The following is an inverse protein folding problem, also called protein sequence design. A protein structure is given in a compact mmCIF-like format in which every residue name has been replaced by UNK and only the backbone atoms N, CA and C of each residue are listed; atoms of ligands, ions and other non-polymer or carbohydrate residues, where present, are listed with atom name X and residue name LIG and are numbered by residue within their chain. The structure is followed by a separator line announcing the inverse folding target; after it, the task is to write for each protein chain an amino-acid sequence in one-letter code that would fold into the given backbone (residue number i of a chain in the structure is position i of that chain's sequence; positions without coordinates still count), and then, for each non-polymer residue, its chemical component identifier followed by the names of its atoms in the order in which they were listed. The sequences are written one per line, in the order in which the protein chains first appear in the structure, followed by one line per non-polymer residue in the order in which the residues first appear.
data_IF_805455517209
#
_entry.id   IF_805455517209
#
_cell.length_a   1.000
_cell.length_b   1.000
_cell.length_c   1.000
_cell.angle_alpha   90.00
_cell.angle_beta   90.00
_cell.angle_gamma   90.00
#
_symmetry.space_group_name_H-M   'P 1'
#
loop_
_entity.id
_entity.type
_entity.pdbx_description
1 polymer ?
#
# COMPACT_ATOMS: atom_id res chain seq x y z
N UNK A 1 -34.42 5.69 -20.83
CA UNK A 1 -33.19 5.11 -20.99
C UNK A 1 -32.23 6.09 -20.91
N UNK A 2 -31.74 6.87 -20.25
CA UNK A 2 -29.76 7.31 -20.24
C UNK A 2 -28.94 7.11 -21.39
N UNK A 3 -27.99 7.04 -22.22
CA UNK A 3 -27.53 6.62 -23.57
C UNK A 3 -26.21 6.34 -22.16
N UNK A 4 -25.80 5.14 -21.94
CA UNK A 4 -24.49 4.82 -21.54
C UNK A 4 -23.13 5.51 -22.52
N UNK A 5 -23.45 6.63 -21.91
CA UNK A 5 -21.60 7.42 -22.28
C UNK A 5 -20.67 6.83 -22.57
N UNK A 6 -20.03 5.43 -23.05
CA UNK A 6 -18.77 5.11 -22.90
C UNK A 6 -17.94 5.79 -23.29
N UNK A 7 -16.92 6.25 -22.69
CA UNK A 7 -15.59 7.36 -22.64
C UNK A 7 -14.78 6.22 -22.56
N UNK A 8 -14.33 6.22 -24.05
CA UNK A 8 -12.63 5.47 -24.20
C UNK A 8 -11.38 6.36 -23.69
N UNK A 9 -10.48 6.16 -22.33
CA UNK A 9 -9.54 6.83 -21.82
C UNK A 9 -8.29 5.91 -23.19
N UNK A 10 -7.51 7.32 -23.66
CA UNK A 10 -6.43 6.12 -24.57
C UNK A 10 -5.40 6.91 -23.16
N UNK A 11 -4.99 5.36 -22.58
CA UNK A 11 -4.10 5.43 -21.45
C UNK A 11 -2.75 5.70 -22.06
N UNK A 12 -2.55 5.65 -23.08
CA UNK A 12 -1.50 5.52 -24.06
C UNK A 12 -0.90 7.74 -23.57
N UNK A 13 -1.88 8.38 -23.92
CA UNK A 13 -1.81 9.65 -23.83
C UNK A 13 -2.07 10.53 -22.17
N UNK A 14 -2.09 9.35 -21.61
CA UNK A 14 -1.41 9.55 -19.80
C UNK A 14 -0.17 9.33 -19.30
N UNK A 15 0.63 8.66 -20.64
CA UNK A 15 1.67 7.75 -20.15
C UNK A 15 2.76 9.06 -20.16
N UNK A 16 4.61 8.93 -19.66
CA UNK A 16 5.51 9.72 -20.23
C UNK A 16 5.59 9.12 -21.36
N UNK A 17 6.57 9.92 -22.39
CA UNK A 17 6.66 9.25 -23.71
C UNK A 17 7.78 8.70 -23.63
N UNK A 18 8.60 8.33 -22.52
CA UNK A 18 9.79 7.98 -22.46
C UNK A 18 9.20 5.80 -22.20
N UNK A 19 7.78 6.02 -21.87
CA UNK A 19 7.38 4.38 -21.37
C UNK A 19 6.40 4.43 -22.44
N UNK A 20 5.93 4.63 -23.73
CA UNK A 20 5.24 4.14 -24.86
C UNK A 20 5.27 2.92 -25.16
N UNK A 21 6.70 3.02 -25.18
CA UNK A 21 7.04 1.66 -26.20
C UNK A 21 7.86 0.76 -25.54
N UNK A 22 7.33 0.35 -23.91
CA UNK A 22 7.80 -0.27 -22.98
C UNK A 22 6.70 -1.10 -22.50
N UNK A 23 7.18 -2.81 -22.03
CA UNK A 23 6.27 -3.51 -21.44
C UNK A 23 5.83 -2.62 -20.16
N UNK A 24 4.26 -2.72 -19.30
CA UNK A 24 4.10 -1.82 -18.41
C UNK A 24 3.75 -3.10 -17.37
N UNK A 25 4.01 -3.15 -16.17
CA UNK A 25 3.06 -3.48 -15.14
C UNK A 25 2.66 -2.92 -14.21
N UNK A 26 0.88 -3.16 -14.14
CA UNK A 26 0.38 -2.59 -13.70
C UNK A 26 -0.53 -3.15 -12.68
N UNK A 27 -0.99 -1.83 -11.38
CA UNK A 27 -1.98 -2.71 -10.45
C UNK A 27 -3.02 -1.86 -10.35
N UNK A 28 -3.87 -2.36 -9.97
CA UNK A 28 -5.50 -1.50 -9.80
C UNK A 28 -6.21 -1.68 -8.50
N UNK A 29 -6.44 -0.52 -7.77
CA UNK A 29 -6.82 -0.30 -6.32
C UNK A 29 -8.50 0.22 -6.75
N UNK A 30 -9.60 -0.41 -6.37
CA UNK A 30 -10.62 0.49 -5.64
C UNK A 30 -10.44 1.52 -4.90
N UNK A 31 -10.82 2.76 -4.80
CA UNK A 31 -11.18 3.94 -4.23
C UNK A 31 -12.53 4.21 -3.51
N UNK A 32 -12.31 4.20 -2.30
CA UNK A 32 -13.87 5.17 -1.65
C UNK A 32 -13.69 6.37 -0.67
N UNK A 33 -14.74 6.63 -1.34
CA UNK A 33 -14.94 7.80 -0.89
C UNK A 33 -14.21 9.14 -1.28
N UNK A 34 -13.77 9.20 -2.39
CA UNK A 34 -13.71 10.40 -3.40
C UNK A 34 -15.11 11.40 -3.41
N UNK A 35 -13.88 12.75 -3.18
CA UNK A 35 -15.43 13.47 -3.70
C UNK A 35 -14.98 14.08 -4.95
N UNK A 36 -15.76 13.40 -5.70
CA UNK A 36 -16.17 13.99 -7.50
C UNK A 36 -15.51 15.48 -7.65
N UNK A 37 -16.19 16.53 -6.85
CA UNK A 37 -15.40 17.97 -7.09
C UNK A 37 -14.06 17.97 -7.03
N UNK A 38 -13.19 17.13 -6.88
CA UNK A 38 -11.69 16.71 -6.86
C UNK A 38 -11.36 16.66 -7.98
N UNK A 39 -11.99 15.95 -8.58
CA UNK A 39 -11.11 15.28 -10.03
C UNK A 39 -12.67 15.41 -11.01
N UNK A 40 -12.95 16.90 -11.17
CA UNK A 40 -13.89 16.88 -12.43
C UNK A 40 -14.10 16.40 -13.68
N UNK A 41 -13.38 16.26 -14.30
CA UNK A 41 -12.89 15.37 -15.57
C UNK A 41 -12.65 13.73 -15.45
N UNK A 42 -13.30 13.20 -14.50
CA UNK A 42 -13.18 11.85 -14.09
C UNK A 42 -11.93 11.37 -14.25
N UNK A 43 -11.17 11.89 -14.47
CA UNK A 43 -9.19 11.38 -14.66
C UNK A 43 -8.62 12.21 -14.13
N UNK A 44 -7.58 11.99 -13.28
CA UNK A 44 -6.81 12.73 -12.91
C UNK A 44 -5.19 12.07 -13.03
N UNK A 45 -3.82 12.31 -13.06
CA UNK A 45 -2.69 11.46 -13.16
C UNK A 45 -1.87 12.37 -12.09
N UNK A 46 -0.70 11.88 -11.82
CA UNK A 46 0.32 11.89 -10.85
C UNK A 46 1.39 11.64 -11.07
N UNK A 47 2.45 11.84 -11.56
CA UNK A 47 4.04 11.39 -11.66
C UNK A 47 4.97 11.21 -10.82
N UNK A 48 5.31 9.97 -10.01
CA UNK A 48 6.65 9.54 -9.23
C UNK A 48 7.76 9.45 -9.47
N UNK A 49 8.20 9.85 -11.42
CA UNK A 49 9.35 9.62 -11.78
C UNK A 49 9.53 8.16 -12.21
N UNK A 50 9.00 6.81 -11.59
CA UNK A 50 9.17 5.52 -12.07
C UNK A 50 7.66 5.09 -11.68
N UNK A 51 6.80 5.34 -10.88
CA UNK A 51 5.30 5.09 -11.66
C UNK A 51 4.49 6.08 -12.10
N UNK A 52 3.40 6.28 -12.97
CA UNK A 52 2.49 6.80 -13.08
C UNK A 52 0.98 6.80 -12.43
N UNK A 53 0.54 6.72 -11.18
CA UNK A 53 -0.52 6.95 -10.76
C UNK A 53 -1.52 7.61 -11.61
N UNK A 54 -2.96 6.89 -11.97
CA UNK A 54 -4.01 7.51 -12.93
C UNK A 54 -5.17 6.90 -11.62
N UNK A 55 -6.09 8.27 -11.48
CA UNK A 55 -7.37 8.22 -10.47
C UNK A 55 -8.60 8.45 -11.72
N UNK A 56 -9.53 7.49 -12.02
CA UNK A 56 -10.33 7.52 -12.96
C UNK A 56 -11.87 6.71 -12.38
N UNK A 57 -12.82 7.43 -13.02
CA UNK A 57 -13.87 6.74 -12.40
C UNK A 57 -14.56 6.07 -13.36
N UNK A 58 -15.10 4.84 -13.57
CA UNK A 58 -16.20 4.25 -14.26
C UNK A 58 -16.23 3.46 -14.16
N UNK A 59 -15.99 2.22 -15.08
CA UNK A 59 -15.80 0.48 -15.07
C UNK A 59 -14.29 0.33 -15.79
N UNK A 60 -13.17 -0.40 -15.36
CA UNK A 60 -12.25 -1.01 -15.91
C UNK A 60 -12.50 -2.04 -16.87
N UNK A 61 -12.66 -2.14 -17.83
CA UNK A 61 -12.21 -3.59 -18.51
C UNK A 61 -11.09 -4.32 -17.98
N UNK A 62 -11.06 -5.22 -18.07
CA UNK A 62 -9.49 -6.10 -17.96
C UNK A 62 -10.27 -7.63 -18.45
N UNK A 63 -8.69 -7.86 -18.72
CA UNK A 63 -8.35 -9.45 -19.26
C UNK A 63 -8.65 -10.30 -17.67
N UNK A 64 -9.30 -11.01 -17.96
CA UNK A 64 -9.01 -12.07 -17.26
C UNK A 64 -8.50 -13.72 -17.66
N UNK A 65 -8.18 -14.50 -17.49
CA UNK A 65 -7.70 -15.57 -17.82
C UNK A 65 -8.28 -16.61 -16.92
N UNK A 66 -8.86 -17.25 -17.69
CA UNK A 66 -10.16 -18.40 -16.56
C UNK A 66 -8.85 -19.34 -17.20
N UNK A 67 -8.04 -20.30 -15.92
CA UNK A 67 -7.59 -21.31 -16.20
C UNK A 67 -8.37 -22.61 -15.73
N UNK A 68 -9.25 -23.35 -16.96
CA UNK A 68 -10.09 -24.54 -16.36
C UNK A 68 -9.00 -25.38 -16.86
N UNK A 69 -8.53 -25.96 -15.41
CA UNK A 69 -7.91 -27.12 -15.53
C UNK A 69 -8.65 -28.13 -15.50
N UNK A 70 -8.77 -28.82 -16.29
CA UNK A 70 -9.70 -30.07 -16.78
C UNK A 70 -8.12 -31.50 -16.49
N UNK A 71 -8.68 -32.78 -15.60
CA UNK A 71 -7.74 -33.45 -15.62
C UNK A 71 -9.13 -34.51 -16.11
N UNK A 72 -8.83 -35.47 -17.68
CA UNK A 72 -9.55 -36.47 -17.94
C UNK A 72 -9.40 -37.84 -17.21
N UNK A 73 -10.60 -38.61 -17.36
CA UNK A 73 -10.23 -40.04 -16.85
C UNK A 73 -8.75 -41.36 -17.50
N UNK A 74 -8.41 -40.18 -18.38
CA UNK A 74 -6.81 -40.83 -19.11
C UNK A 74 -5.60 -40.28 -18.70
N UNK A 75 -5.35 -39.63 -17.22
CA UNK A 75 -4.50 -38.48 -16.93
C UNK A 75 -4.19 -37.95 -17.81
N UNK A 76 -4.86 -37.18 -19.23
CA UNK A 76 -4.56 -36.07 -19.36
C UNK A 76 -4.95 -34.99 -18.99
N UNK A 77 -4.08 -34.09 -18.76
CA UNK A 77 -4.46 -32.39 -18.39
C UNK A 77 -4.86 -31.69 -19.43
N UNK A 78 -5.55 -31.30 -19.59
CA UNK A 78 -6.46 -30.83 -20.61
C UNK A 78 -6.11 -28.90 -19.85
N UNK A 79 -5.57 -27.59 -20.10
CA UNK A 79 -5.79 -26.74 -19.59
C UNK A 79 -6.46 -26.12 -21.20
N UNK A 80 -7.91 -24.95 -20.58
CA UNK A 80 -8.58 -24.41 -21.77
C UNK A 80 -8.43 -23.12 -21.23
N UNK A 81 -8.11 -21.93 -21.75
CA UNK A 81 -8.12 -20.95 -21.46
C UNK A 81 -9.27 -20.42 -22.21
N UNK A 82 -9.79 -19.49 -21.73
CA UNK A 82 -11.03 -18.87 -22.14
C UNK A 82 -10.73 -17.19 -20.98
N UNK A 83 -10.70 -16.47 -22.63
CA UNK A 83 -10.55 -14.89 -22.32
C UNK A 83 -11.89 -14.20 -22.08
N UNK A 84 -12.04 -14.37 -21.27
CA UNK A 84 -13.27 -13.32 -20.21
C UNK A 84 -12.94 -12.32 -20.49
N UNK A 85 -13.54 -11.12 -21.08
CA UNK A 85 -13.17 -9.71 -20.75
C UNK A 85 -14.38 -9.47 -19.24
N UNK A 86 -13.70 -9.53 -18.56
CA UNK A 86 -14.08 -9.04 -17.13
C UNK A 86 -14.24 -7.71 -17.24
N UNK A 87 -15.12 -6.68 -16.27
CA UNK A 87 -15.19 -5.14 -15.82
C UNK A 87 -15.30 -4.91 -14.27
N UNK A 88 -14.56 -4.28 -13.71
CA UNK A 88 -14.47 -3.83 -12.50
C UNK A 88 -16.21 -3.31 -12.43
N UNK A 89 -16.44 -3.53 -10.67
CA UNK A 89 -17.60 -2.29 -10.22
C UNK A 89 -17.45 -0.97 -10.76
N UNK A 90 -18.50 -0.60 -11.10
CA UNK A 90 -18.67 0.88 -11.32
C UNK A 90 -17.89 1.98 -9.41
N UNK A 91 -17.13 2.97 -10.13
CA UNK A 91 -16.35 3.66 -9.08
C UNK A 91 -15.37 4.14 -9.59
N UNK A 92 -14.65 4.71 -8.41
CA UNK A 92 -13.33 5.04 -8.43
C UNK A 92 -12.47 4.35 -8.21
N UNK A 93 -11.28 4.16 -9.32
CA UNK A 93 -9.97 3.16 -9.32
C UNK A 93 -8.81 3.95 -9.58
N UNK A 94 -7.97 3.75 -8.73
CA UNK A 94 -6.29 3.91 -9.04
C UNK A 94 -5.75 3.08 -9.68
N UNK A 95 -5.32 3.13 -11.03
CA UNK A 95 -4.23 2.65 -11.26
C UNK A 95 -3.04 2.81 -11.64
N UNK A 96 -1.89 2.34 -10.68
CA UNK A 96 -0.24 2.65 -10.65
C UNK A 96 0.05 2.21 -12.17
N UNK A 97 1.08 2.24 -12.56
CA UNK A 97 1.68 2.02 -14.13
C UNK A 97 3.58 1.91 -13.40
N UNK A 98 3.82 1.10 -14.31
CA UNK A 98 5.39 1.53 -14.16
C UNK A 98 6.24 0.51 -15.20
N UNK A 99 6.97 0.96 -15.71
CA UNK A 99 7.89 0.49 -17.19
C UNK A 99 8.58 -1.04 -16.40
N UNK A 100 8.15 -2.59 -16.85
CA UNK A 100 8.42 -3.67 -16.78
C UNK A 100 9.43 -3.98 -17.67
N UNK A 101 10.74 -4.24 -17.68
CA UNK A 101 11.68 -4.68 -18.93
C UNK A 101 11.37 -6.34 -19.23
N UNK A 102 10.96 -6.21 -20.29
CA UNK A 102 10.64 -8.11 -20.52
C UNK A 102 11.18 -9.48 -20.40
N UNK A 103 12.79 -9.18 -19.58
CA UNK A 103 13.07 -10.32 -20.48
C UNK A 103 13.40 -11.24 -19.22
N UNK A 104 12.96 -11.40 -17.55
CA UNK A 104 13.19 -12.07 -16.54
C UNK A 104 12.45 -11.63 -15.56
N UNK A 105 12.01 -13.09 -15.33
CA UNK A 105 11.25 -13.06 -13.55
C UNK A 105 11.49 -12.32 -12.38
N UNK A 106 12.66 -11.72 -12.97
CA UNK A 106 13.25 -10.89 -11.58
C UNK A 106 13.07 -8.85 -11.59
N UNK A 107 12.71 -8.81 -13.10
CA UNK A 107 12.32 -7.77 -13.70
C UNK A 107 10.64 -7.60 -13.13
N UNK A 108 9.78 -8.47 -13.17
CA UNK A 108 8.23 -8.48 -12.54
C UNK A 108 8.51 -7.86 -10.85
N UNK A 109 9.16 -8.57 -9.92
CA UNK A 109 9.53 -8.37 -8.96
C UNK A 109 10.05 -7.26 -8.15
N UNK A 110 10.85 -6.71 -9.31
CA UNK A 110 11.28 -5.66 -8.91
C UNK A 110 9.83 -4.47 -9.37
N UNK A 111 9.27 -4.28 -10.66
CA UNK A 111 8.02 -3.47 -10.60
C UNK A 111 6.97 -3.81 -9.75
N UNK A 112 6.87 -4.33 -9.68
CA UNK A 112 6.08 -4.71 -8.24
C UNK A 112 6.31 -4.11 -6.99
N UNK A 113 7.92 -4.13 -6.77
CA UNK A 113 8.09 -3.43 -5.71
C UNK A 113 8.12 -2.08 -5.39
N UNK A 114 8.41 -1.13 -6.60
CA UNK A 114 7.84 -0.15 -7.50
C UNK A 114 6.70 0.36 -6.82
N UNK A 115 5.94 -0.34 -7.43
CA UNK A 115 4.07 -0.01 -7.47
C UNK A 115 3.77 -0.33 -5.94
N UNK A 116 4.32 -1.34 -5.21
CA UNK A 116 3.98 -1.45 -3.90
C UNK A 116 4.18 -0.25 -2.58
N UNK A 117 5.81 0.31 -3.62
CA UNK A 117 5.69 1.31 -2.73
C UNK A 117 5.37 2.70 -2.55
N UNK A 118 4.98 3.05 -4.03
CA UNK A 118 4.22 4.02 -4.05
C UNK A 118 2.46 3.81 -3.31
N UNK A 119 1.97 2.28 -3.19
CA UNK A 119 0.92 2.33 -3.05
C UNK A 119 1.13 2.59 -1.31
N UNK A 120 2.00 2.39 -0.42
CA UNK A 120 2.37 2.54 0.81
C UNK A 120 2.47 3.93 1.44
N UNK A 121 2.90 4.73 -0.10
CA UNK A 121 2.89 5.87 0.22
C UNK A 121 1.62 6.85 0.14
N UNK A 122 1.11 6.20 -0.90
CA UNK A 122 -0.71 6.43 -1.09
C UNK A 122 -1.22 6.46 0.28
N UNK A 123 -1.34 4.90 1.34
CA UNK A 123 -1.91 5.00 2.47
C UNK A 123 -1.41 5.75 3.59
N UNK A 124 -0.24 6.08 3.25
CA UNK A 124 0.43 7.22 4.41
C UNK A 124 -0.37 8.36 4.44
N UNK A 125 -0.44 8.81 3.00
CA UNK A 125 -0.63 10.72 3.16
C UNK A 125 -1.90 10.27 2.97
N UNK A 126 -3.08 9.39 2.71
CA UNK A 126 -4.03 9.54 2.15
C UNK A 126 -5.35 8.20 3.37
N UNK A 127 -4.88 7.21 3.85
CA UNK A 127 -5.56 6.44 4.59
C UNK A 127 -5.95 5.42 3.51
N UNK A 128 -6.23 4.42 4.11
CA UNK A 128 -6.46 2.86 3.42
C UNK A 128 -7.72 2.58 2.45
N UNK A 129 -8.13 4.12 2.23
CA UNK A 129 -9.34 4.55 1.56
C UNK A 129 -9.10 4.10 0.06
N UNK A 130 -7.62 4.83 0.16
CA UNK A 130 -7.06 5.25 -1.36
C UNK A 130 -6.88 3.84 -2.10
N UNK A 131 -6.24 2.39 -1.54
CA UNK A 131 -6.35 1.18 -2.17
C UNK A 131 -7.25 0.66 -0.80
N UNK A 132 -8.59 0.57 -1.35
CA UNK A 132 -9.21 -0.17 -0.70
C UNK A 132 -9.74 -1.70 -1.12
N UNK A 133 -9.73 -1.85 -2.03
CA UNK A 133 -9.95 -3.55 -2.65
C UNK A 133 -8.45 -3.05 -3.58
N UNK A 134 -7.91 -4.52 -3.61
CA UNK A 134 -6.64 -4.29 -5.04
C UNK A 134 -7.66 -5.12 -5.46
N UNK A 135 -8.31 -4.85 -6.77
CA UNK A 135 -9.00 -5.70 -7.87
C UNK A 135 -7.90 -6.70 -8.57
N UNK A 136 -6.86 -6.30 -9.01
CA UNK A 136 -6.16 -6.77 -9.83
C UNK A 136 -4.47 -6.59 -10.25
N UNK A 137 -4.00 -7.18 -10.50
CA UNK A 137 -1.93 -7.17 -10.82
C UNK A 137 -2.24 -7.47 -12.59
N UNK A 138 -2.20 -6.92 -12.99
CA UNK A 138 -1.95 -7.67 -14.72
C UNK A 138 -0.63 -7.01 -15.38
N UNK A 139 0.17 -8.01 -16.12
CA UNK A 139 1.13 -7.34 -16.57
C UNK A 139 0.55 -7.42 -18.31
N UNK A 140 0.41 -6.15 -18.97
CA UNK A 140 0.65 -5.93 -20.71
C UNK A 140 1.59 -6.67 -21.43
N UNK A 141 1.59 -8.00 -21.86
CA UNK A 141 2.51 -8.56 -22.55
C UNK A 141 1.77 -9.12 -23.57
N UNK A 142 1.81 -8.46 -25.09
CA UNK A 142 2.14 -8.83 -26.34
C UNK A 142 2.33 -10.53 -26.79
N UNK A 143 1.43 -11.33 -26.58
CA UNK A 143 1.23 -13.13 -26.59
C UNK A 143 2.37 -13.63 -25.07
N UNK A 144 1.27 -14.19 -25.11
CA UNK A 144 1.51 -15.87 -23.63
C UNK A 144 1.09 -15.56 -22.69
N UNK A 145 0.36 -16.53 -22.18
CA UNK A 145 -0.45 -17.31 -20.97
C UNK A 145 0.30 -17.44 -19.75
N UNK A 146 -0.45 -17.04 -18.69
CA UNK A 146 -0.35 -17.84 -17.21
C UNK A 146 -0.59 -16.68 -16.53
N UNK A 147 -1.66 -16.93 -15.54
CA UNK A 147 -2.18 -16.42 -14.70
C UNK A 147 -2.95 -16.95 -12.88
N UNK A 148 -2.35 -16.62 -11.94
CA UNK A 148 -2.52 -16.99 -10.60
C UNK A 148 -3.79 -16.24 -9.57
N UNK A 149 -4.36 -16.78 -8.88
CA UNK A 149 -5.38 -15.68 -8.11
C UNK A 149 -5.36 -16.38 -6.30
N UNK A 150 -5.43 -15.10 -5.84
CA UNK A 150 -5.86 -14.96 -4.19
C UNK A 150 -6.96 -13.77 -3.51
N UNK A 151 -8.34 -14.59 -2.75
CA UNK A 151 -8.97 -13.55 -2.48
C UNK A 151 -8.29 -12.92 -0.71
N UNK A 152 -9.10 -11.42 -0.59
CA UNK A 152 -8.80 -10.37 0.43
C UNK A 152 -9.55 -10.48 1.85
N UNK A 153 -9.13 -10.22 2.64
CA UNK A 153 -9.98 -9.29 3.40
C UNK A 153 -10.41 -8.38 3.46
N UNK A 154 -11.86 -7.83 3.77
CA UNK A 154 -12.60 -7.02 3.82
C UNK A 154 -12.79 -6.14 4.95
N UNK A 155 -12.06 -4.36 5.22
CA UNK A 155 -12.70 -3.85 6.22
C UNK A 155 -13.89 -2.90 5.97
N UNK A 156 -14.79 -2.27 7.14
CA UNK A 156 -15.64 -1.29 6.70
C UNK A 156 -15.05 -0.56 6.42
N UNK A 157 -15.10 0.27 5.10
CA UNK A 157 -15.10 1.43 4.37
C UNK A 157 -15.09 2.95 5.55
N UNK A 158 -15.83 3.21 6.08
CA UNK A 158 -16.42 4.13 6.78
C UNK A 158 -15.58 3.96 8.11
N UNK A 159 -15.15 3.26 8.93
CA UNK A 159 -13.88 3.36 9.85
C UNK A 159 -12.68 4.17 9.02
N UNK A 160 -12.47 4.41 7.96
CA UNK A 160 -11.00 4.59 7.37
C UNK A 160 -11.56 6.20 6.51
N UNK A 161 -10.76 7.09 6.74
CA UNK A 161 -10.32 8.47 6.60
C UNK A 161 -10.74 8.76 5.21
N UNK A 162 -11.01 9.95 5.21
CA UNK A 162 -11.49 10.08 3.63
C UNK A 162 -10.30 10.44 3.06
N UNK A 163 -10.42 9.95 1.50
CA UNK A 163 -9.08 10.49 0.50
C UNK A 163 -9.56 11.36 0.06
N UNK A 164 -8.27 12.06 0.08
CA UNK A 164 -7.97 13.37 -0.63
C UNK A 164 -7.78 13.83 -1.56
N UNK A 165 -8.03 13.47 -2.69
CA UNK A 165 -7.75 13.84 -4.51
C UNK A 165 -7.40 15.11 -4.93
N UNK A 166 -7.25 16.47 -4.03
CA UNK A 166 -6.96 17.64 -4.01
C UNK A 166 -6.06 18.10 -4.89
N UNK A 167 -5.64 19.25 -5.28
CA UNK A 167 -4.01 19.02 -6.17
C UNK A 167 -3.25 19.45 -4.65
N UNK A 168 -3.35 19.92 -3.67
CA UNK A 168 -2.41 20.28 -2.76
C UNK A 168 -1.73 19.05 -1.95
N UNK A 169 -2.90 18.01 -1.82
CA UNK A 169 -2.51 16.62 -1.37
C UNK A 169 -1.94 15.69 -2.16
N UNK A 170 -1.93 15.58 -3.90
CA UNK A 170 -1.26 14.86 -4.21
C UNK A 170 -0.07 15.74 -4.76
N UNK A 171 0.12 17.29 -4.48
CA UNK A 171 1.52 17.78 -4.53
C UNK A 171 2.60 17.70 -3.73
N UNK A 172 1.73 17.38 -2.17
CA UNK A 172 2.56 16.90 -1.15
C UNK A 172 3.35 15.48 -1.73
N UNK A 173 2.45 14.49 -1.93
CA UNK A 173 2.95 13.16 -2.28
C UNK A 173 3.98 13.30 -3.21
N UNK A 174 4.20 14.06 -3.95
CA UNK A 174 4.90 14.15 -5.38
C UNK A 174 6.26 14.89 -4.42
N UNK A 175 6.31 16.20 -3.65
CA UNK A 175 7.01 16.26 -3.16
C UNK A 175 7.70 15.38 -1.95
N UNK A 176 7.40 14.51 -1.50
CA UNK A 176 7.68 13.56 -0.60
C UNK A 176 8.26 12.64 -1.11
N UNK A 177 7.97 12.08 -2.44
CA UNK A 177 8.64 11.14 -3.38
C UNK A 177 9.61 11.51 -3.77
N UNK A 178 9.97 12.93 -4.15
CA UNK A 178 11.28 13.81 -4.27
C UNK A 178 12.38 13.87 -3.77
N UNK A 179 11.77 14.22 -2.08
CA UNK A 179 12.75 14.49 -0.86
C UNK A 179 13.12 12.63 -0.90
N UNK A 180 12.43 11.68 -0.71
CA UNK A 180 13.03 10.18 -0.59
C UNK A 180 14.53 10.20 -1.54
N UNK A 181 14.07 10.80 -2.94
CA UNK A 181 15.07 10.61 -3.74
C UNK A 181 16.18 11.49 -3.79
N UNK A 182 16.16 12.22 -2.28
CA UNK A 182 17.23 13.24 -2.43
C UNK A 182 17.91 12.75 -1.00
N UNK A 183 17.65 11.88 -0.89
CA UNK A 183 18.42 11.68 0.76
C UNK A 183 19.58 10.63 0.46
N UNK A 184 20.35 10.11 1.31
CA UNK A 184 21.40 8.88 0.97
C UNK A 184 21.23 7.54 0.37
N UNK A 185 21.46 7.01 -0.40
CA UNK A 185 21.13 6.02 -0.89
C UNK A 185 20.80 4.59 0.41
N UNK A 186 21.37 4.75 1.44
CA UNK A 186 20.98 3.72 2.40
C UNK A 186 20.04 4.23 3.16
N UNK A 187 19.33 5.59 3.28
CA UNK A 187 18.31 6.03 3.89
C UNK A 187 17.13 5.80 2.71
N UNK A 188 16.93 6.30 1.72
CA UNK A 188 16.11 5.80 0.31
C UNK A 188 15.55 4.24 0.90
N UNK A 189 16.72 3.94 0.55
CA UNK A 189 16.50 2.22 0.61
C UNK A 189 15.54 1.91 1.92
N UNK A 190 16.11 2.08 3.39
CA UNK A 190 14.79 1.46 4.38
C UNK A 190 13.84 2.37 4.00
N UNK A 191 13.47 3.87 3.52
CA UNK A 191 12.04 3.79 3.54
C UNK A 191 11.04 3.43 2.44
N UNK A 192 11.99 2.58 1.63
CA UNK A 192 11.10 2.27 0.65
C UNK A 192 11.12 0.89 1.11
N UNK A 193 11.77 -0.27 1.81
CA UNK A 193 11.69 -1.34 1.92
C UNK A 193 10.51 -1.00 3.09
N UNK A 194 10.47 -0.19 4.01
CA UNK A 194 9.39 0.27 5.25
C UNK A 194 8.02 0.24 4.70
N UNK A 195 8.29 0.95 3.27
CA UNK A 195 6.74 1.58 2.96
C UNK A 195 6.46 0.32 2.35
N UNK A 196 6.59 -0.64 1.75
CA UNK A 196 6.53 -2.08 1.05
C UNK A 196 6.14 -2.92 2.04
N UNK A 197 6.39 -2.85 3.18
CA UNK A 197 6.10 -3.56 4.44
C UNK A 197 4.76 -3.20 5.01
N UNK A 198 4.70 -2.29 5.32
CA UNK A 198 3.56 -1.10 5.57
C UNK A 198 2.27 -1.62 4.75
N UNK A 199 2.45 -1.96 3.20
CA UNK A 199 1.13 -1.88 2.53
C UNK A 199 1.14 -3.16 2.42
N UNK A 200 2.15 -4.16 2.17
CA UNK A 200 2.13 -5.37 2.92
C UNK A 200 1.05 -6.10 4.16
N UNK A 201 1.50 -5.50 5.07
CA UNK A 201 1.06 -4.95 6.58
C UNK A 201 -0.72 -4.85 6.19
N UNK A 202 -0.97 -3.43 5.57
CA UNK A 202 -2.42 -3.36 5.33
C UNK A 202 -3.61 -4.02 4.90
N UNK A 203 -2.72 -4.76 4.08
CA UNK A 203 -3.70 -5.99 3.53
C UNK A 203 -3.99 -7.70 4.43
N UNK A 204 -2.97 -7.98 5.31
CA UNK A 204 -3.03 -8.94 6.06
C UNK A 204 -3.58 -8.32 7.48
N UNK A 205 -4.05 -10.06 8.09
CA UNK A 205 -4.91 -9.79 9.45
C UNK A 205 -4.01 -10.23 10.50
N UNK A 206 -4.09 -10.10 11.56
CA UNK A 206 -3.66 -10.20 12.84
C UNK A 206 -2.46 -10.66 12.91
N UNK A 207 -1.82 -11.81 13.42
CA UNK A 207 -0.13 -12.04 13.74
C UNK A 207 0.41 -11.55 12.75
N UNK A 208 0.08 -11.90 11.31
CA UNK A 208 1.10 -11.58 9.62
C UNK A 208 1.07 -10.13 9.62
N UNK A 209 0.07 -9.41 10.04
CA UNK A 209 -0.35 -8.00 9.96
C UNK A 209 0.90 -6.79 11.19
N UNK A 210 0.71 -7.93 11.98
CA UNK A 210 1.43 -6.95 13.28
C UNK A 210 2.73 -7.53 12.89
N UNK A 211 3.73 -8.70 12.66
CA UNK A 211 4.45 -8.99 12.00
C UNK A 211 5.22 -7.92 11.02
N UNK A 212 4.24 -7.82 10.01
CA UNK A 212 4.64 -7.13 9.10
C UNK A 212 4.89 -5.37 9.31
N UNK A 213 4.12 -4.64 10.37
CA UNK A 213 4.21 -3.50 10.72
C UNK A 213 5.21 -3.52 11.58
N UNK A 214 5.88 -4.34 12.60
CA UNK A 214 7.15 -4.54 12.96
C UNK A 214 8.09 -4.17 12.33
N UNK A 215 8.03 -5.20 11.24
CA UNK A 215 9.09 -5.29 10.45
C UNK A 215 9.06 -3.56 9.64
N UNK A 216 8.39 -2.90 9.14
CA UNK A 216 8.10 -1.95 8.41
C UNK A 216 9.13 -0.59 9.55
N UNK A 217 8.34 -0.71 10.98
CA UNK A 217 9.29 -0.01 12.24
C UNK A 217 10.76 -0.24 11.67
N UNK A 218 11.07 -1.36 12.11
CA UNK A 218 12.27 -1.76 12.68
C UNK A 218 13.24 -1.22 11.40
N UNK A 219 12.57 -1.57 10.22
CA UNK A 219 13.48 -0.77 8.98
C UNK A 219 13.49 0.85 8.69
N UNK A 220 12.38 1.52 9.20
CA UNK A 220 12.23 2.45 9.55
C UNK A 220 13.04 3.26 10.55
N UNK A 221 13.13 3.11 11.08
CA UNK A 221 14.00 3.86 12.49
C UNK A 221 14.88 3.03 13.26
N UNK A 222 14.99 1.85 13.33
CA UNK A 222 15.64 1.21 14.36
C UNK A 222 17.08 0.49 13.80
N UNK A 223 18.29 0.78 13.87
CA UNK A 223 19.40 -0.25 12.58
C UNK A 223 19.75 -1.12 13.53
N UNK A 224 19.20 -1.95 14.57
CA UNK A 224 19.23 -3.17 14.97
C UNK A 224 17.85 -3.34 15.56
N UNK A 225 17.86 -3.87 16.68
CA UNK A 225 16.72 -4.78 17.44
C UNK A 225 16.47 -3.84 18.77
N UNK A 226 17.07 -2.90 18.81
CA UNK A 226 16.91 -2.31 19.67
C UNK A 226 16.10 -0.79 19.44
N UNK A 227 15.23 -0.99 20.74
CA UNK A 227 14.10 0.07 20.27
C UNK A 227 13.96 1.73 20.70
N UNK A 228 15.24 1.83 21.43
CA UNK A 228 15.64 2.98 21.98
C UNK A 228 15.33 4.36 21.24
N UNK A 229 16.09 3.96 19.87
CA UNK A 229 16.03 4.84 18.75
C UNK A 229 14.72 5.51 18.64
N UNK A 230 13.67 4.50 18.44
CA UNK A 230 12.40 4.47 17.75
C UNK A 230 11.76 5.23 19.43
N UNK A 231 11.92 5.37 20.34
CA UNK A 231 11.50 6.03 21.41
C UNK A 231 12.34 6.91 21.94
N UNK A 232 13.72 7.40 21.31
CA UNK A 232 14.30 8.19 21.38
C UNK A 232 13.30 9.58 20.04
N UNK A 233 12.93 9.39 18.66
CA UNK A 233 12.19 9.69 17.97
C UNK A 233 11.22 10.26 18.11
N UNK A 234 10.41 9.53 19.00
CA UNK A 234 8.84 9.99 19.73
C UNK A 234 8.69 10.97 20.76
N UNK A 235 9.89 11.00 21.69
CA UNK A 235 10.13 11.75 22.19
C UNK A 235 10.66 13.46 21.85
N UNK A 236 11.15 13.46 20.57
CA UNK A 236 11.67 14.44 19.86
C UNK A 236 10.56 14.99 18.92
N UNK A 237 9.14 13.76 18.32
CA UNK A 237 8.20 14.28 17.63
C UNK A 237 7.01 15.11 18.87
N UNK A 238 7.01 14.59 19.80
CA UNK A 238 6.12 15.25 20.80
C UNK A 238 6.58 15.36 22.24
N UNK A 239 7.73 16.34 21.91
CA UNK A 239 8.59 17.56 22.84
C UNK A 239 8.64 16.47 24.20
N UNK A 240 9.08 15.34 24.51
CA UNK A 240 8.37 14.51 26.03
C UNK A 240 9.47 13.87 26.64
N UNK A 241 9.57 14.03 27.74
CA UNK A 241 10.91 13.21 28.38
C UNK A 241 10.93 12.17 28.13
N UNK A 242 11.86 11.20 27.58
CA UNK A 242 11.84 9.93 27.10
C UNK A 242 11.97 8.54 28.49
N UNK A 243 11.28 9.36 29.10
CA UNK A 243 10.71 8.15 30.46
C UNK A 243 9.06 8.38 30.06
N UNK A 244 8.50 9.54 29.48
CA UNK A 244 7.18 9.90 29.48
C UNK A 244 6.74 9.01 28.38
N UNK A 245 7.66 8.92 27.05
CA UNK A 245 7.63 8.56 26.08
C UNK A 245 7.39 6.92 26.15
N UNK A 246 8.01 6.08 27.39
CA UNK A 246 8.33 4.46 27.43
C UNK A 246 6.47 4.44 28.21
N UNK A 247 6.24 5.07 29.10
CA UNK A 247 4.92 5.18 29.35
C UNK A 247 3.90 5.24 28.55
N UNK A 248 3.76 6.42 27.79
CA UNK A 248 2.61 6.64 26.93
C UNK A 248 2.51 5.63 25.72
N UNK A 249 3.51 5.76 25.20
CA UNK A 249 3.67 4.68 23.93
C UNK A 249 3.81 3.32 24.13
N UNK A 250 4.27 2.76 25.31
CA UNK A 250 4.54 1.57 25.60
C UNK A 250 5.33 0.39 24.17
N UNK A 251 5.70 1.25 23.50
CA UNK A 251 6.68 0.24 22.39
C UNK A 251 7.18 -0.82 23.43
N UNK A 252 7.88 -1.10 24.09
CA UNK A 252 8.48 -2.24 25.07
C UNK A 252 7.20 -3.74 24.99
N UNK A 253 6.21 -3.30 25.60
CA UNK A 253 5.25 -4.12 25.34
C UNK A 253 4.80 -4.51 24.02
N UNK A 254 4.99 -3.82 22.78
CA UNK A 254 4.91 -4.25 21.55
C UNK A 254 6.30 -5.09 21.53
N UNK A 255 7.09 -4.52 21.37
CA UNK A 255 8.85 -5.59 21.46
C UNK A 255 8.71 -6.19 22.19
N UNK A 256 7.85 -6.87 23.11
CA UNK A 256 7.84 -7.94 24.02
C UNK A 256 7.16 -8.84 23.26
N UNK A 257 6.03 -8.42 22.87
CA UNK A 257 4.95 -9.14 21.98
C UNK A 257 5.36 -10.18 20.92
N UNK A 258 5.86 -9.27 20.18
CA UNK A 258 6.65 -9.54 18.59
C UNK A 258 7.92 -10.57 19.12
N UNK A 259 8.63 -10.62 20.35
CA UNK A 259 9.90 -11.42 21.24
C UNK A 259 9.11 -12.84 21.27
N UNK A 260 7.90 -12.92 21.78
CA UNK A 260 6.96 -14.19 22.31
C UNK A 260 6.81 -14.74 20.78
N UNK A 261 6.39 -14.41 19.58
CA UNK A 261 5.97 -14.58 18.65
C UNK A 261 7.19 -15.37 17.97
N UNK A 262 7.64 -14.39 17.68
CA UNK A 262 8.92 -15.15 17.07
C UNK A 262 10.08 -15.93 17.63
N UNK A 263 10.24 -15.76 18.66
CA UNK A 263 11.26 -16.69 19.85
C UNK A 263 10.29 -18.12 20.05
N UNK A 264 9.03 -17.59 20.70
CA UNK A 264 8.52 -18.39 21.56
C UNK A 264 7.34 -19.61 21.01
N UNK A 265 7.29 -19.16 19.47
CA UNK A 265 5.69 -19.66 18.68
C UNK A 265 4.59 -19.18 19.26
N UNK A 266 4.35 -18.51 20.28
CA UNK A 266 3.19 -17.88 20.19
C UNK A 266 2.15 -17.01 19.14
N UNK A 267 1.19 -17.96 19.41
CA UNK A 267 0.12 -17.85 18.60
C UNK A 267 -1.19 -16.43 18.61
N UNK A 268 -0.49 -15.11 18.75
CA UNK A 268 -1.18 -14.33 19.32
C UNK A 268 -2.14 -13.66 18.38
N UNK A 269 -3.33 -13.39 18.61
CA UNK A 269 -4.45 -12.57 17.59
C UNK A 269 -4.13 -10.82 18.24
N UNK A 270 -3.24 -10.21 17.70
CA UNK A 270 -3.94 -8.62 18.31
C UNK A 270 -4.75 -8.13 17.48
N UNK A 271 -5.18 -7.44 18.20
CA UNK A 271 -6.02 -6.79 17.74
C UNK A 271 -6.03 -6.08 16.58
N UNK A 272 -7.32 -5.32 16.19
CA UNK A 272 -7.38 -4.36 15.16
C UNK A 272 -7.09 -3.08 15.61
N UNK A 273 -7.53 -3.05 16.73
CA UNK A 273 -7.07 -1.30 17.34
C UNK A 273 -5.11 -1.92 17.30
N UNK A 274 -4.79 -2.22 18.19
CA UNK A 274 -3.58 -2.16 18.41
C UNK A 274 -2.16 -2.51 16.69
N UNK A 275 -3.16 -2.64 15.46
CA UNK A 275 -2.40 -2.91 14.60
C UNK A 275 -2.68 -1.52 14.10
N UNK A 276 -3.73 -0.42 14.34
CA UNK A 276 -4.37 0.53 13.77
C UNK A 276 -3.61 1.42 14.93
N UNK A 277 -2.79 1.24 15.87
CA UNK A 277 -2.03 2.17 16.56
C UNK A 277 -0.52 1.76 16.01
N UNK A 278 0.02 0.71 15.43
CA UNK A 278 1.17 0.61 15.27
C UNK A 278 1.07 1.09 13.81
N UNK A 279 -0.12 1.77 13.48
CA UNK A 279 0.13 2.43 11.95
C UNK A 279 0.22 3.95 12.22
N UNK A 280 -0.37 3.64 13.26
CA UNK A 280 -0.49 5.62 13.51
C UNK A 280 1.00 6.00 13.90
N UNK A 281 2.03 5.14 14.98
CA UNK A 281 3.22 5.31 15.01
C UNK A 281 4.27 5.74 14.14
N UNK A 282 4.48 4.35 12.90
CA UNK A 282 4.72 4.04 11.84
C UNK A 282 4.26 5.97 11.18
N UNK A 283 3.39 6.57 10.80
CA UNK A 283 3.27 7.71 9.97
C UNK A 283 4.04 8.88 10.95
N UNK A 284 3.86 8.71 12.21
CA UNK A 284 4.34 10.14 13.00
C UNK A 284 6.12 10.26 12.75
N UNK A 285 6.65 8.81 12.85
CA UNK A 285 7.88 8.31 12.34
C UNK A 285 8.74 8.27 11.32
N UNK A 286 7.64 8.54 9.82
CA UNK A 286 7.95 8.62 8.92
C UNK A 286 7.61 9.93 8.39
N UNK A 287 7.15 11.06 8.88
CA UNK A 287 7.17 12.39 9.16
C UNK A 287 7.98 13.10 9.46
N UNK A 288 8.38 12.86 10.59
CA UNK A 288 9.56 13.03 11.29
C UNK A 288 11.09 12.72 10.87
N UNK A 289 10.77 11.62 9.67
CA UNK A 289 12.28 11.25 9.01
C UNK A 289 12.60 12.19 7.47
N UNK A 290 10.99 11.93 7.49
CA UNK A 290 11.05 13.56 6.02
C UNK A 290 11.23 14.87 6.16
N UNK A 291 11.32 15.03 7.78
CA UNK A 291 11.07 16.19 8.11
C UNK A 291 9.70 17.17 7.63
N UNK A 292 8.79 16.55 7.81
CA UNK A 292 7.62 16.94 7.63
C UNK A 292 6.84 17.36 8.90
N UNK A 293 5.52 18.63 9.51
CA UNK A 293 4.78 18.78 10.52
C UNK A 293 4.54 17.26 10.62
N UNK A 294 4.84 17.15 12.23
CA UNK A 294 4.22 15.85 12.83
C UNK A 294 2.70 15.57 12.84
N UNK A 295 1.42 14.65 12.54
CA UNK A 295 0.14 15.05 12.70
C UNK A 295 -0.05 14.18 14.45
N UNK A 296 0.92 13.57 15.17
CA UNK A 296 0.91 13.09 16.50
C UNK A 296 -0.60 12.22 16.43
N UNK A 297 -0.94 11.58 15.08
CA UNK A 297 -1.70 10.23 15.06
C UNK A 297 -2.00 9.75 16.19
N UNK A 298 -0.21 8.65 16.68
CA UNK A 298 -0.58 8.22 17.91
C UNK A 298 -1.65 8.46 19.36
N UNK A 299 -0.69 9.37 19.39
CA UNK A 299 -0.78 10.20 20.56
C UNK A 299 -2.68 10.48 20.59
N UNK A 300 -3.22 10.88 19.55
CA UNK A 300 -4.29 10.95 19.40
C UNK A 300 -5.33 9.82 18.98
N UNK A 301 -4.68 8.49 18.61
CA UNK A 301 -5.49 7.30 18.77
C UNK A 301 -5.31 7.03 19.79
N UNK A 302 -4.41 7.14 21.00
CA UNK A 302 -4.31 6.79 21.92
C UNK A 302 -5.47 7.68 23.45
N UNK A 303 -5.97 8.73 22.96
CA UNK A 303 -6.96 9.68 23.56
C UNK A 303 -8.20 9.15 23.38
N UNK A 304 -8.05 8.19 21.74
CA UNK A 304 -9.68 8.23 21.40
C UNK A 304 -9.76 6.71 21.73
N UNK A 305 -8.73 5.77 22.49
CA UNK A 305 -9.06 4.49 21.87
C UNK A 305 -8.64 3.65 23.41
N UNK A 306 -8.95 2.88 24.22
CA UNK A 306 -8.25 1.94 25.11
C UNK A 306 -7.72 0.99 24.02
N UNK A 307 -5.98 0.65 24.42
CA UNK A 307 -5.11 0.00 24.01
C UNK A 307 -5.10 -1.50 24.82
N UNK A 308 -5.79 -2.56 24.45
CA UNK A 308 -5.37 -3.97 25.69
C UNK A 308 -4.06 -4.27 24.76
N UNK A 309 -2.95 -4.39 25.78
CA UNK A 309 -2.26 -5.57 25.44
C UNK A 309 -1.80 -6.87 25.93
N UNK A 310 -2.36 -8.15 25.59
CA UNK A 310 -2.05 -8.65 26.30
C UNK A 310 -1.12 -9.47 27.30
N UNK A 311 -1.46 -9.54 28.32
CA UNK A 311 -0.61 -10.13 29.40
C UNK A 311 0.18 -11.48 29.04
N UNK A 312 1.66 -11.66 29.29
CA UNK A 312 2.09 -12.88 28.76
C UNK A 312 3.14 -13.25 30.32
#
# INVERSE_FOLDING_TARGET
MSKESKYTLNLIALLPESWRNTTLFLSTYKILRVNPSEVPNGVKSVNFGYVQAIFIFGKLAYFWENQNIYQNNNAEIKIEVDLDNKSTSEGWHLVLLTPCPTQEGQDINTAKDKLDTIAGLFIAFNGQNILYEHEFDQIIVPSREQTSFSGRVFRNPMCLPKTKLDTDSLNVMSKVSRIIFMLPVPDQNRIFLSLRWLKLATYDEGINSFLKFWIALETLAMPDTNIKPLNERLARIYEMPLSKVYDTFQLGRIFGLRSHIVHNGLLACPSGNLLDYMQCIYFDILFDILNLPSEFRAATYLKNNQLYFPTF
#
